data_IF_854100878114
#
_entry.id   IF_854100878114
#
_cell.length_a   1.000
_cell.length_b   1.000
_cell.length_c   1.000
_cell.angle_alpha   90.00
_cell.angle_beta   90.00
_cell.angle_gamma   90.00
#
_symmetry.space_group_name_H-M   'P 1'
#
loop_
_entity.id
_entity.type
_entity.pdbx_description
1 polymer ?
#
# COMPACT_ATOMS: atom_id res chain seq x y z
N UNK A 1 -25.47 8.31 -8.28
CA UNK A 1 -24.19 9.43 -9.21
C UNK A 1 -23.03 9.48 -8.44
N UNK A 2 -21.93 8.39 -9.62
CA UNK A 2 -20.59 8.42 -8.26
C UNK A 2 -19.87 8.93 -9.95
N UNK A 3 -18.91 10.42 -9.39
CA UNK A 3 -18.52 10.77 -10.77
C UNK A 3 -17.53 9.64 -11.16
N UNK A 4 -17.03 10.02 -12.69
CA UNK A 4 -16.30 8.70 -13.09
C UNK A 4 -14.56 9.67 -13.10
N UNK A 5 -14.77 10.85 -12.85
CA UNK A 5 -13.18 11.13 -12.30
C UNK A 5 -13.06 11.63 -10.97
N UNK A 6 -11.81 11.16 -10.90
CA UNK A 6 -10.98 11.55 -9.38
C UNK A 6 -10.23 12.66 -8.56
N UNK A 7 -11.03 13.26 -7.85
CA UNK A 7 -10.34 14.56 -7.43
C UNK A 7 -9.63 14.53 -6.44
N UNK A 8 -8.24 14.67 -6.28
CA UNK A 8 -7.16 14.88 -5.02
C UNK A 8 -7.23 15.86 -4.65
N UNK A 9 -7.04 15.50 -3.27
CA UNK A 9 -7.30 16.73 -2.08
C UNK A 9 -5.98 18.30 -2.52
N UNK A 10 -6.61 19.30 -2.17
CA UNK A 10 -5.89 20.37 -2.69
C UNK A 10 -4.17 20.22 -1.79
N UNK A 11 -4.09 20.18 -0.80
CA UNK A 11 -2.94 19.62 0.15
C UNK A 11 -1.73 19.16 -1.28
N UNK A 12 -2.72 17.69 -1.98
CA UNK A 12 -1.56 16.69 -2.31
C UNK A 12 -1.60 17.37 -3.93
N UNK A 13 -2.58 17.76 -5.06
CA UNK A 13 -2.25 18.80 -6.10
C UNK A 13 -1.94 19.69 -5.88
N UNK A 14 -2.22 20.83 -4.98
CA UNK A 14 -1.20 22.36 -5.34
C UNK A 14 -0.53 22.82 -4.03
N UNK A 15 -0.63 22.30 -2.51
CA UNK A 15 0.26 23.14 -2.41
C UNK A 15 1.58 22.15 -1.81
N UNK A 16 2.01 21.20 -1.73
CA UNK A 16 2.77 20.44 -1.74
C UNK A 16 3.80 19.60 -2.66
N UNK A 17 5.12 19.93 -2.53
CA UNK A 17 5.95 19.37 -3.74
C UNK A 17 6.71 17.91 -3.52
N UNK A 18 6.44 18.08 -2.31
CA UNK A 18 6.93 16.57 -2.00
C UNK A 18 6.53 15.71 -0.30
N UNK A 19 6.61 14.55 -0.59
CA UNK A 19 5.57 13.63 0.28
C UNK A 19 6.86 12.99 1.06
N UNK A 20 6.66 12.71 2.41
CA UNK A 20 7.39 11.88 3.00
C UNK A 20 6.31 10.55 3.35
N UNK A 21 5.81 9.86 2.95
CA UNK A 21 4.78 8.64 3.07
C UNK A 21 5.20 7.52 4.10
N UNK A 22 4.21 7.70 5.07
CA UNK A 22 4.72 6.85 6.13
C UNK A 22 3.55 5.61 6.92
N UNK A 23 3.56 4.72 5.66
CA UNK A 23 2.04 3.86 5.79
C UNK A 23 2.17 3.23 6.81
N UNK A 24 0.87 2.16 7.40
CA UNK A 24 1.39 1.43 8.82
C UNK A 24 1.27 -0.58 7.76
N UNK A 25 1.93 -0.99 8.02
CA UNK A 25 2.11 -2.80 7.84
C UNK A 25 1.04 -2.84 8.24
N UNK A 26 -0.10 -2.74 7.63
CA UNK A 26 -1.34 -3.29 7.70
C UNK A 26 -2.25 -3.98 6.38
N UNK A 27 -3.50 -4.60 6.73
CA UNK A 27 -3.99 -5.08 5.35
C UNK A 27 -5.45 -4.36 5.54
N UNK A 28 -5.98 -4.52 3.77
CA UNK A 28 -7.35 -4.02 3.38
C UNK A 28 -7.89 -4.71 2.65
N UNK A 29 -8.88 -5.84 3.13
CA UNK A 29 -9.46 -6.77 2.81
C UNK A 29 -10.16 -6.38 1.73
N UNK A 30 -10.19 -4.92 1.18
CA UNK A 30 -10.97 -4.57 -0.23
C UNK A 30 -9.60 -4.51 -1.37
N UNK A 31 -8.90 -4.08 -0.64
CA UNK A 31 -7.26 -4.36 -1.43
C UNK A 31 -5.81 -4.29 -1.63
N UNK A 32 -6.06 -5.56 -0.92
CA UNK A 32 -4.97 -6.09 -0.35
C UNK A 32 -4.34 -5.62 0.93
N UNK A 33 -3.58 -4.61 0.78
CA UNK A 33 -2.79 -3.74 1.72
C UNK A 33 -3.33 -2.59 2.30
N UNK A 34 -3.16 -2.00 3.17
CA UNK A 34 -2.60 -0.31 3.54
C UNK A 34 -1.43 -0.27 3.68
N UNK A 35 -0.83 -0.57 2.39
CA UNK A 35 1.12 -0.40 2.09
C UNK A 35 0.80 1.20 1.88
N UNK A 36 2.06 1.30 1.10
CA UNK A 36 2.79 2.39 0.64
C UNK A 36 1.50 3.52 -0.70
N UNK A 37 1.71 2.74 -1.23
CA UNK A 37 0.38 2.95 -2.76
C UNK A 37 -0.80 3.26 -1.73
N UNK A 38 -1.84 2.44 -1.20
CA UNK A 38 -2.85 2.65 -0.70
C UNK A 38 -2.94 3.65 0.34
N UNK A 39 -1.79 4.20 1.15
CA UNK A 39 -1.77 5.19 2.16
C UNK A 39 -1.74 6.79 1.08
N UNK A 40 -1.52 6.75 0.52
CA UNK A 40 -1.38 7.91 -0.52
C UNK A 40 -2.49 8.38 -1.52
N UNK A 41 -2.92 7.05 -1.74
CA UNK A 41 -4.34 7.11 -2.88
C UNK A 41 -5.55 7.08 -2.67
N UNK A 42 -5.75 5.80 -2.10
CA UNK A 42 -7.55 6.02 -1.38
C UNK A 42 -7.80 7.07 -0.53
N UNK A 43 -7.32 7.75 0.62
CA UNK A 43 -7.41 8.38 1.40
C UNK A 43 -7.24 9.88 0.76
N UNK A 44 -7.05 9.99 -0.11
CA UNK A 44 -6.69 11.60 -1.03
C UNK A 44 -7.88 11.80 -2.39
N UNK A 45 -7.99 10.51 -2.62
CA UNK A 45 -9.49 10.97 -3.44
C UNK A 45 -11.35 10.85 -3.16
N UNK A 46 -11.79 11.80 -3.73
CA UNK A 46 -12.78 12.02 -3.26
C UNK A 46 -14.00 11.07 -3.60
N UNK A 47 -13.63 10.08 -4.31
CA UNK A 47 -14.34 8.88 -5.19
C UNK A 47 -14.69 7.71 -4.59
N UNK A 48 -13.37 7.81 -3.67
CA UNK A 48 -12.73 6.54 -3.04
C UNK A 48 -13.27 5.22 -2.59
N UNK A 49 -14.54 5.64 -2.50
CA UNK A 49 -15.60 4.73 -2.29
C UNK A 49 -15.79 3.29 -3.53
N UNK A 50 -15.64 4.12 -4.45
CA UNK A 50 -16.00 2.97 -5.75
C UNK A 50 -14.25 2.46 -5.95
N UNK A 51 -13.29 2.29 -5.39
CA UNK A 51 -11.77 2.16 -5.24
C UNK A 51 -12.34 0.90 -4.16
N UNK A 52 -12.71 1.20 -2.56
CA UNK A 52 -12.42 0.54 -1.55
C UNK A 52 -13.66 -0.82 -1.49
N UNK A 53 -14.80 -0.33 -1.79
CA UNK A 53 -15.92 -1.08 -1.67
C UNK A 53 -15.92 -1.98 -2.81
N UNK A 54 -15.30 -2.82 -2.99
CA UNK A 54 -15.00 -4.22 -3.87
C UNK A 54 -15.20 -4.34 -5.17
N UNK A 55 -15.71 -3.16 -5.71
CA UNK A 55 -15.94 -2.82 -7.73
C UNK A 55 -14.78 -3.78 -8.11
N UNK A 56 -15.32 -4.05 -9.37
CA UNK A 56 -14.40 -4.52 -10.91
C UNK A 56 -13.00 -3.86 -10.91
N UNK A 57 -12.87 -2.94 -10.32
CA UNK A 57 -11.54 -2.06 -10.27
C UNK A 57 -10.81 -1.98 -9.17
N UNK A 58 -11.29 -2.63 -7.90
CA UNK A 58 -10.05 -2.20 -6.56
C UNK A 58 -9.38 -2.72 -6.61
N UNK A 59 -8.43 -4.18 -6.78
CA UNK A 59 -7.36 -4.51 -6.75
C UNK A 59 -6.43 -4.16 -7.70
N UNK A 60 -6.67 -3.43 -8.76
CA UNK A 60 -5.40 -2.94 -10.30
C UNK A 60 -5.65 -0.92 -10.19
N UNK A 61 -6.91 -0.67 -9.75
CA UNK A 61 -6.81 0.65 -9.83
C UNK A 61 -5.57 1.71 -9.19
N UNK A 62 -5.48 0.53 -7.67
CA UNK A 62 -4.36 1.20 -7.31
C UNK A 62 -3.17 2.22 -7.84
N UNK A 63 -2.55 0.84 -8.82
CA UNK A 63 -1.85 1.38 -9.51
C UNK A 63 -1.67 2.23 -10.29
N UNK A 64 -3.16 2.37 -11.10
CA UNK A 64 -3.32 3.64 -12.04
C UNK A 64 -3.51 4.83 -10.93
N UNK A 65 -4.02 5.04 -10.04
CA UNK A 65 -4.24 6.14 -9.36
C UNK A 65 -2.74 6.83 -8.70
N UNK A 66 -1.84 6.12 -8.47
CA UNK A 66 -0.53 6.38 -7.70
C UNK A 66 -0.07 6.84 -8.92
N UNK A 67 -0.24 6.27 -10.33
CA UNK A 67 0.94 6.59 -11.27
C UNK A 67 0.45 8.05 -11.61
N UNK A 68 -0.47 8.82 -11.26
CA UNK A 68 -1.04 10.32 -11.55
C UNK A 68 0.31 11.21 -11.19
N UNK A 69 0.71 11.84 -11.95
CA UNK A 69 2.22 12.89 -11.76
C UNK A 69 1.70 13.86 -10.53
N UNK A 70 0.54 13.74 -9.98
CA UNK A 70 0.11 14.34 -9.09
C UNK A 70 0.46 14.02 -7.33
N UNK A 71 0.66 12.29 -7.54
CA UNK A 71 1.30 11.84 -6.46
C UNK A 71 2.80 11.02 -6.90
N UNK A 72 3.04 10.37 -7.67
CA UNK A 72 4.17 9.77 -8.16
C UNK A 72 5.27 10.44 -8.67
N UNK A 73 5.27 11.64 -9.23
CA UNK A 73 6.54 12.46 -8.71
C UNK A 73 6.28 13.40 -7.34
N UNK A 74 5.55 13.46 -6.32
CA UNK A 74 5.82 14.02 -5.19
C UNK A 74 6.34 13.04 -3.93
N UNK A 75 5.56 11.90 -4.11
CA UNK A 75 6.60 10.74 -3.11
C UNK A 75 8.04 10.12 -3.22
N UNK A 76 8.72 10.83 -2.44
CA UNK A 76 10.50 10.51 -2.49
C UNK A 76 11.09 9.79 -1.33
N UNK A 77 10.13 9.36 -0.32
CA UNK A 77 10.41 8.52 0.26
C UNK A 77 8.72 8.30 1.44
N UNK A 78 9.27 6.70 1.52
CA UNK A 78 8.20 5.71 2.57
C UNK A 78 9.22 5.02 3.67
N UNK A 79 8.44 5.75 4.32
CA UNK A 79 9.09 4.68 5.98
C UNK A 79 7.77 4.15 6.56
N UNK A 80 7.92 2.91 6.38
CA UNK A 80 6.70 1.92 6.67
C UNK A 80 7.08 1.56 8.37
N UNK A 81 5.85 2.31 9.29
CA UNK A 81 5.75 1.29 10.46
C UNK A 81 5.56 0.19 10.47
N UNK A 82 5.95 -1.26 10.70
CA UNK A 82 5.73 -2.46 11.04
C UNK A 82 6.26 -2.51 12.41
N UNK A 83 6.02 -1.30 13.31
CA UNK A 83 5.96 -2.03 14.83
C UNK A 83 5.07 -2.65 15.33
N UNK A 84 3.66 -2.88 14.90
CA UNK A 84 2.73 -3.46 15.12
C UNK A 84 2.31 -3.57 13.82
N UNK A 85 1.86 -4.49 13.55
CA UNK A 85 1.67 -4.94 12.31
C UNK A 85 0.07 -5.55 12.05
N UNK A 86 -0.36 -5.76 11.10
CA UNK A 86 -1.71 -5.76 11.29
C UNK A 86 -2.10 -7.00 10.13
N UNK A 87 -2.29 -8.52 10.64
CA UNK A 87 -2.58 -8.91 9.04
C UNK A 87 -4.00 -9.70 9.00
N UNK A 88 -4.99 -9.27 8.95
CA UNK A 88 -6.12 -9.78 8.91
C UNK A 88 -7.30 -8.96 9.52
N UNK A 89 -8.54 -7.97 9.06
CA UNK A 89 -9.69 -7.63 9.65
C UNK A 89 -9.61 -6.03 9.53
N UNK A 90 -8.36 -5.41 8.14
CA UNK A 90 -8.59 -4.46 8.32
C UNK A 90 -9.43 -3.75 7.28
N UNK A 91 -9.90 -2.54 7.34
CA UNK A 91 -8.50 -1.46 7.59
C UNK A 91 -9.26 -0.99 8.57
N UNK A 92 -9.47 -1.33 9.54
CA UNK A 92 -9.72 -1.02 10.73
C UNK A 92 -9.07 -1.80 11.96
N UNK A 93 -8.27 -0.85 12.96
CA UNK A 93 -7.66 -1.45 14.14
C UNK A 93 -8.17 -2.64 14.39
N UNK A 94 -7.69 -4.14 14.54
CA UNK A 94 -8.11 -5.46 14.66
C UNK A 94 -6.87 -5.95 16.04
N UNK A 95 -6.56 -5.88 16.65
CA UNK A 95 -6.06 -6.27 17.98
C UNK A 95 -5.92 -8.01 18.02
N UNK A 96 -7.17 -8.62 17.53
CA UNK A 96 -6.82 -10.38 17.48
C UNK A 96 -5.87 -10.41 16.02
N UNK A 97 -5.42 -9.68 15.01
CA UNK A 97 -4.40 -9.81 13.90
C UNK A 97 -3.54 -8.98 14.35
N UNK A 98 -3.36 -8.45 15.18
CA UNK A 98 -2.31 -7.31 15.32
C UNK A 98 -0.76 -8.38 15.82
N UNK A 99 0.22 -8.09 15.62
CA UNK A 99 1.45 -9.18 15.48
C UNK A 99 2.48 -7.81 15.45
N UNK A 100 3.43 -8.04 17.11
CA UNK A 100 5.34 -7.39 17.30
C UNK A 100 5.89 -7.67 16.92
N UNK A 101 5.99 -6.93 15.18
CA UNK A 101 7.12 -7.24 14.44
C UNK A 101 8.41 -6.67 14.32
N UNK A 102 8.36 -5.03 15.13
CA UNK A 102 8.94 -4.24 15.82
C UNK A 102 10.15 -4.00 14.89
N UNK A 103 9.85 -3.56 13.69
CA UNK A 103 10.72 -3.26 12.40
C UNK A 103 9.87 -1.75 11.80
N UNK A 104 10.92 -1.36 11.14
CA UNK A 104 10.61 -0.14 10.29
C UNK A 104 11.05 -0.15 8.91
N UNK A 105 10.76 0.09 7.72
CA UNK A 105 11.31 -0.56 6.78
C UNK A 105 10.93 0.85 5.61
N UNK A 106 12.74 1.55 4.98
CA UNK A 106 12.82 2.79 4.77
C UNK A 106 13.13 2.41 2.96
N UNK A 107 12.51 3.39 2.07
CA UNK A 107 12.76 3.07 0.55
C UNK A 107 12.11 4.48 -0.30
N UNK A 108 13.00 4.74 -1.19
CA UNK A 108 12.50 5.31 -2.06
C UNK A 108 11.38 4.54 -2.92
N UNK A 109 11.62 3.38 -3.12
CA UNK A 109 10.31 2.36 -3.66
C UNK A 109 9.43 1.69 -3.40
N UNK A 110 8.11 2.57 -3.22
CA UNK A 110 6.78 1.89 -2.54
C UNK A 110 7.07 0.95 -2.94
N UNK A 111 6.83 0.19 -4.49
CA UNK A 111 6.13 -0.98 -4.62
C UNK A 111 7.21 -2.34 -3.87
N UNK A 112 8.25 -1.86 -3.67
CA UNK A 112 9.08 -3.04 -3.31
C UNK A 112 8.77 -2.94 -2.01
N UNK A 113 8.51 -1.89 -0.98
CA UNK A 113 7.98 -1.93 0.16
C UNK A 113 6.62 -2.67 0.47
N UNK A 114 5.66 -2.54 -0.25
CA UNK A 114 4.56 -3.07 -0.28
C UNK A 114 4.72 -4.51 -0.74
N UNK A 115 5.61 -5.10 -1.39
CA UNK A 115 6.13 -6.12 -2.03
C UNK A 115 6.77 -7.39 -0.93
N UNK A 116 7.63 -6.40 -0.05
CA UNK A 116 7.95 -7.16 1.27
C UNK A 116 6.89 -7.62 2.12
N UNK A 117 6.48 -6.07 2.53
CA UNK A 117 4.76 -6.18 3.31
C UNK A 117 4.25 -6.90 3.13
N UNK A 118 3.32 -7.34 2.06
CA UNK A 118 2.82 -8.29 1.33
C UNK A 118 3.00 -9.82 1.75
N UNK A 119 4.24 -9.92 1.23
CA UNK A 119 4.72 -11.67 1.47
C UNK A 119 4.87 -11.48 3.32
N UNK A 120 5.11 -10.63 3.53
CA UNK A 120 5.21 -11.16 5.14
C UNK A 120 3.48 -11.21 5.95
N UNK A 121 3.22 -10.04 5.57
CA UNK A 121 1.13 -10.83 5.94
C UNK A 121 1.06 -12.04 5.46
N UNK A 122 1.18 -12.55 4.18
CA UNK A 122 0.83 -14.00 4.17
C UNK A 122 1.17 -14.66 4.70
N UNK A 123 2.33 -14.87 5.35
CA UNK A 123 2.99 -15.85 6.29
C UNK A 123 2.66 -15.83 7.64
N UNK A 124 2.13 -14.27 8.28
CA UNK A 124 1.04 -14.43 9.16
C UNK A 124 -0.27 -14.95 8.89
N UNK A 125 -1.01 -14.57 7.70
CA UNK A 125 -2.16 -15.33 7.85
C UNK A 125 -2.40 -16.61 7.17
N UNK A 126 -0.97 -17.29 6.56
CA UNK A 126 -0.85 -18.77 6.51
C UNK A 126 -0.94 -19.40 7.77
N UNK A 127 -0.10 -19.01 8.76
CA UNK A 127 0.01 -19.67 10.40
C UNK A 127 -1.40 -19.72 11.22
N UNK A 128 -2.14 -18.61 10.73
CA UNK A 128 -3.12 -18.27 11.08
C UNK A 128 -4.29 -18.78 10.45
N UNK A 129 -4.29 -19.89 9.45
CA UNK A 129 -4.93 -20.39 8.94
C UNK A 129 -6.36 -19.88 7.87
N UNK A 130 -5.86 -18.53 7.74
CA UNK A 130 -6.88 -17.51 6.97
C UNK A 130 -6.44 -17.69 5.39
N UNK A 131 -6.91 -16.88 4.74
CA UNK A 131 -7.03 -17.26 3.25
C UNK A 131 -6.15 -16.20 2.73
N UNK A 132 -5.20 -16.56 1.51
CA UNK A 132 -4.68 -15.77 0.58
C UNK A 132 -4.82 -14.42 0.46
N UNK A 133 -4.31 -13.30 0.41
CA UNK A 133 -4.21 -11.75 -0.23
C UNK A 133 -4.03 -10.82 -1.39
N UNK A 134 -3.21 -12.12 -1.76
CA UNK A 134 -2.46 -12.05 -3.14
C UNK A 134 -3.17 -11.17 -3.93
N UNK A 135 -4.67 -12.05 -4.22
CA UNK A 135 -5.53 -11.61 -5.32
C UNK A 135 -6.12 -10.07 -5.16
N UNK A 136 -6.31 -9.72 -4.14
CA UNK A 136 -6.92 -8.21 -3.69
C UNK A 136 -5.72 -7.15 -3.88
N UNK A 137 -4.08 -8.11 -3.52
CA UNK A 137 -2.93 -7.24 -3.69
C UNK A 137 -2.50 -6.89 -5.35
N UNK A 138 -2.97 -7.30 -5.70
CA UNK A 138 -2.59 -7.46 -7.72
C UNK A 138 -1.89 -6.32 -7.92
N UNK A 139 -2.64 -5.00 -7.28
CA UNK A 139 -2.10 -3.84 -7.71
C UNK A 139 -0.53 -3.68 -7.31
N UNK A 140 0.13 -4.39 -6.61
CA UNK A 140 1.47 -4.73 -6.60
C UNK A 140 2.24 -4.97 -7.67
N UNK A 141 1.78 -6.10 -8.46
CA UNK A 141 2.55 -6.24 -9.73
C UNK A 141 2.35 -5.56 -10.98
N UNK A 142 0.93 -5.00 -10.95
CA UNK A 142 0.47 -4.40 -11.89
C UNK A 142 1.73 -2.67 -11.53
N UNK A 143 1.77 -2.03 -10.33
CA UNK A 143 2.56 -1.17 -10.17
C UNK A 143 4.05 -1.84 -10.61
N UNK A 144 4.65 -2.46 -10.59
CA UNK A 144 5.64 -2.99 -10.99
C UNK A 144 6.46 -2.83 -12.98
N UNK A 145 4.48 -3.18 -13.13
CA UNK A 145 4.50 -3.36 -14.67
C UNK A 145 4.41 -1.83 -15.14
N UNK A 146 4.26 -0.91 -14.66
CA UNK A 146 4.00 0.13 -14.71
C UNK A 146 5.12 1.29 -14.67
N UNK A 147 6.23 0.52 -14.16
CA UNK A 147 7.39 0.95 -13.95
C UNK A 147 7.53 2.28 -12.71
N UNK A 148 6.54 1.87 -11.35
CA UNK A 148 6.18 2.23 -10.75
C UNK A 148 7.10 2.24 -9.69
N UNK A 149 8.05 1.24 -9.60
CA UNK A 149 9.13 0.46 -8.74
C UNK A 149 9.00 -1.16 -8.76
N UNK A 150 9.64 -2.28 -8.21
CA UNK A 150 9.77 -3.40 -8.30
C UNK A 150 8.96 -4.00 -7.15
N UNK A 151 8.42 -5.21 -7.75
CA UNK A 151 7.89 -6.53 -6.88
C UNK A 151 8.26 -7.65 -6.57
N UNK A 152 9.45 -7.77 -8.06
CA UNK A 152 10.56 -9.31 -7.98
C UNK A 152 11.29 -9.21 -6.67
N UNK A 153 11.33 -10.28 -5.79
CA UNK A 153 11.89 -10.57 -4.70
C UNK A 153 13.56 -11.03 -5.26
N UNK A 154 13.61 -10.80 -5.90
CA UNK A 154 14.97 -11.18 -6.72
C UNK A 154 15.74 -9.63 -7.35
N UNK A 155 14.66 -8.47 -7.14
CA UNK A 155 15.74 -7.12 -7.47
C UNK A 155 15.05 -6.51 -6.38
N UNK A 156 14.98 -7.09 -5.23
CA UNK A 156 14.80 -6.23 -4.15
C UNK A 156 15.96 -6.41 -3.17
N UNK A 157 16.46 -5.70 -2.42
CA UNK A 157 17.95 -6.11 -1.82
C UNK A 157 17.05 -5.35 -0.29
N UNK A 158 17.02 -6.27 0.71
CA UNK A 158 16.65 -5.63 1.94
C UNK A 158 18.07 -5.73 2.99
N UNK A 159 18.51 -4.77 3.38
CA UNK A 159 19.40 -4.71 4.40
C UNK A 159 18.91 -3.93 6.00
N UNK A 160 19.55 -4.54 6.93
CA UNK A 160 19.89 -4.32 7.71
C UNK A 160 20.35 -3.05 8.57
N UNK A 161 19.80 -1.99 9.49
CA UNK A 161 20.96 -1.03 9.32
C UNK A 161 21.30 -1.65 10.79
N UNK A 162 22.43 -2.00 10.92
CA UNK A 162 23.60 -2.53 12.09
C UNK A 162 23.87 -1.09 12.73
N UNK A 163 23.94 -0.65 14.15
CA UNK A 163 24.28 0.46 15.13
C UNK A 163 25.67 0.21 14.76
#
# INVERSE_FOLDING_TARGET
>A
NTSNVSHFSKIISTEITKIINVPVMSISEMNGIAGCIYNVTIPNIDNWRRFAQGSRFGAESLAEIYSNPVIAKKVVFNLMDGLVAQYAGGPQSQPNYAVHHGTLYASKDPVALDAIALRRLEEWRARASLPAIGPMAAYVDLASQLGLGNSASNRIEVKNVSR
#
